data_IF_038083144143
#
_entry.id   IF_038083144143
#
_cell.length_a   1.000
_cell.length_b   1.000
_cell.length_c   1.000
_cell.angle_alpha   90.00
_cell.angle_beta   90.00
_cell.angle_gamma   90.00
#
_symmetry.space_group_name_H-M   'P 1'
#
loop_
_entity.id
_entity.type
_entity.pdbx_description
1 polymer ?
#
# COMPACT_ATOMS: atom_id res chain seq x y z
N UNK A 1 46.04 -0.59 19.15
CA UNK A 1 46.08 -0.54 17.99
C UNK A 1 44.63 -1.15 16.90
N UNK A 2 44.29 -0.22 16.18
CA UNK A 2 43.36 -0.49 15.34
C UNK A 2 43.65 -0.78 13.67
N UNK A 3 43.35 -2.31 13.39
CA UNK A 3 43.34 -2.84 12.39
C UNK A 3 42.44 -2.43 11.53
N UNK A 4 42.59 -1.33 10.05
CA UNK A 4 41.51 -1.02 9.25
C UNK A 4 42.38 -1.89 7.96
N UNK A 5 41.36 -3.03 7.77
CA UNK A 5 41.33 -3.74 6.61
C UNK A 5 40.64 -3.30 5.64
N UNK A 6 41.32 -2.54 4.73
CA UNK A 6 41.12 -1.92 3.06
C UNK A 6 40.94 -3.48 2.39
N UNK A 7 39.62 -3.53 2.29
CA UNK A 7 38.79 -4.77 1.14
C UNK A 7 39.00 -3.88 -0.42
N UNK A 8 39.81 -4.54 -0.94
CA UNK A 8 39.77 -3.72 -2.73
C UNK A 8 38.56 -4.18 -3.33
N UNK A 9 37.58 -2.71 -3.75
CA UNK A 9 36.43 -2.39 -4.57
C UNK A 9 36.74 -2.96 -5.72
N UNK A 10 36.02 -4.57 -5.47
CA UNK A 10 35.66 -5.24 -6.97
C UNK A 10 34.40 -5.51 -7.14
N UNK A 11 33.27 -4.47 -7.07
CA UNK A 11 31.87 -5.12 -8.11
C UNK A 11 31.94 -4.23 -9.54
N UNK A 12 32.29 -5.11 -10.46
CA UNK A 12 32.49 -5.36 -11.70
C UNK A 12 31.45 -6.40 -11.59
N UNK A 13 30.02 -5.72 -11.01
CA UNK A 13 28.81 -7.23 -11.06
C UNK A 13 28.05 -6.83 -12.33
N UNK A 14 28.48 -8.30 -13.85
CA UNK A 14 27.67 -8.36 -14.89
C UNK A 14 26.44 -7.67 -14.64
N UNK A 15 25.88 -6.28 -14.61
CA UNK A 15 24.05 -6.44 -15.04
C UNK A 15 23.95 -6.62 -16.18
N UNK A 16 23.38 -7.64 -16.59
CA UNK A 16 22.86 -7.84 -17.63
C UNK A 16 21.54 -7.30 -17.70
N UNK A 17 21.53 -6.34 -19.02
CA UNK A 17 19.76 -5.63 -19.11
C UNK A 17 19.51 -6.37 -19.87
N UNK A 18 18.00 -6.98 -19.31
CA UNK A 18 17.18 -7.82 -20.18
C UNK A 18 17.16 -7.37 -21.67
N UNK A 19 16.99 -8.60 -22.16
CA UNK A 19 16.96 -8.15 -23.77
C UNK A 19 16.00 -7.46 -24.60
N UNK A 20 14.94 -7.61 -24.07
CA UNK A 20 13.72 -7.23 -24.48
C UNK A 20 13.60 -5.38 -24.16
N UNK A 21 14.13 -5.11 -23.48
CA UNK A 21 14.72 -3.48 -23.48
C UNK A 21 15.39 -2.85 -24.58
N UNK A 22 16.28 -3.69 -25.29
CA UNK A 22 16.82 -3.48 -26.65
C UNK A 22 15.80 -2.96 -27.64
N UNK A 23 14.41 -3.36 -27.27
CA UNK A 23 13.32 -2.87 -28.62
C UNK A 23 12.89 -1.49 -28.24
N UNK A 24 13.13 -1.16 -27.05
CA UNK A 24 13.19 0.54 -26.54
C UNK A 24 13.78 1.44 -27.15
N UNK A 25 15.21 1.32 -26.91
CA UNK A 25 16.06 1.74 -27.27
C UNK A 25 16.28 2.03 -28.94
N UNK A 26 15.52 1.17 -29.57
CA UNK A 26 16.10 1.02 -31.11
C UNK A 26 14.81 2.11 -31.78
N UNK A 27 13.71 1.48 -30.88
CA UNK A 27 12.79 2.34 -31.15
C UNK A 27 12.81 3.66 -30.95
N UNK A 28 13.52 4.09 -30.30
CA UNK A 28 14.44 6.06 -29.23
C UNK A 28 14.90 6.48 -30.45
N UNK A 29 16.18 5.30 -31.10
CA UNK A 29 16.99 5.42 -31.90
C UNK A 29 16.63 5.84 -33.69
N UNK A 30 15.32 5.03 -33.82
CA UNK A 30 14.75 4.99 -35.34
C UNK A 30 13.75 6.37 -35.26
N UNK A 31 13.86 6.91 -33.97
CA UNK A 31 12.74 8.12 -34.07
C UNK A 31 11.26 7.84 -34.01
N UNK A 32 10.76 6.44 -33.54
CA UNK A 32 9.70 6.06 -33.39
C UNK A 32 8.76 6.38 -32.04
N UNK A 33 9.73 6.83 -30.87
CA UNK A 33 9.22 7.10 -29.89
C UNK A 33 10.05 8.51 -29.35
N UNK A 34 9.38 9.89 -28.99
CA UNK A 34 10.24 10.65 -28.20
C UNK A 34 11.33 10.53 -27.01
N UNK A 35 12.19 11.37 -27.17
CA UNK A 35 12.76 11.68 -26.21
C UNK A 35 12.07 11.78 -24.60
N UNK A 36 11.33 12.21 -24.51
CA UNK A 36 10.39 12.28 -23.15
C UNK A 36 9.91 11.15 -22.65
N UNK A 37 9.09 9.90 -23.88
CA UNK A 37 9.02 8.89 -23.71
C UNK A 37 10.09 7.93 -23.25
N UNK A 38 10.84 7.81 -23.91
CA UNK A 38 12.09 7.34 -23.63
C UNK A 38 12.86 7.12 -22.58
N UNK A 39 12.95 8.77 -21.90
CA UNK A 39 13.37 9.04 -20.23
C UNK A 39 12.47 8.17 -19.37
N UNK A 40 10.91 8.42 -19.60
CA UNK A 40 10.17 8.23 -18.50
C UNK A 40 10.21 6.58 -18.49
N UNK A 41 10.32 6.06 -19.73
CA UNK A 41 10.60 4.62 -19.53
C UNK A 41 11.90 4.08 -18.85
N UNK A 42 12.60 4.55 -19.29
CA UNK A 42 14.06 4.43 -18.67
C UNK A 42 14.12 4.98 -16.57
N UNK A 43 13.52 5.90 -16.25
CA UNK A 43 13.61 6.38 -15.29
C UNK A 43 12.50 5.43 -14.29
N UNK A 44 11.32 4.14 -15.15
CA UNK A 44 10.70 3.45 -14.61
C UNK A 44 11.50 2.24 -14.52
N UNK A 45 12.32 2.01 -15.10
CA UNK A 45 13.18 0.36 -15.32
C UNK A 45 14.19 0.68 -14.29
N UNK A 46 14.75 2.00 -14.21
CA UNK A 46 15.95 2.19 -13.06
C UNK A 46 14.92 2.15 -11.54
N UNK A 47 13.69 2.65 -11.48
CA UNK A 47 12.91 2.53 -10.48
C UNK A 47 12.58 1.27 -9.56
N UNK A 48 12.17 0.59 -11.03
CA UNK A 48 11.29 -0.81 -10.25
C UNK A 48 12.58 -1.88 -10.26
N UNK A 49 13.74 -1.66 -10.34
CA UNK A 49 15.28 -2.41 -10.23
C UNK A 49 15.21 -3.27 -11.44
N UNK A 50 14.42 -2.94 -12.52
CA UNK A 50 14.96 -3.81 -14.09
C UNK A 50 16.32 -3.41 -14.69
N UNK A 51 16.59 -1.96 -13.83
CA UNK A 51 18.10 -2.43 -14.59
C UNK A 51 18.52 -1.04 -13.35
N UNK A 52 20.05 -1.90 -13.15
CA UNK A 52 20.59 -0.97 -12.24
C UNK A 52 21.20 -0.40 -12.60
N UNK A 53 21.97 0.83 -12.08
CA UNK A 53 22.67 1.91 -12.76
C UNK A 53 23.59 1.79 -11.36
N UNK A 54 25.37 1.88 -11.66
CA UNK A 54 26.58 2.11 -10.61
C UNK A 54 25.53 3.60 -10.11
N UNK A 55 26.69 3.47 -8.93
CA UNK A 55 26.54 4.90 -8.17
C UNK A 55 26.57 6.57 -8.73
N UNK A 56 26.17 7.00 -9.13
CA UNK A 56 25.84 8.21 -9.80
C UNK A 56 25.69 9.53 -9.10
N UNK A 57 26.17 10.60 -9.22
CA UNK A 57 26.02 11.93 -8.33
C UNK A 57 25.15 12.80 -8.74
N UNK A 58 24.10 12.69 -8.75
CA UNK A 58 22.77 13.68 -9.70
C UNK A 58 23.53 15.37 -10.17
N UNK A 59 22.79 15.48 -11.04
CA UNK A 59 23.31 16.77 -11.36
C UNK A 59 22.50 18.17 -11.05
N UNK A 60 22.78 19.00 -10.69
CA UNK A 60 21.44 20.65 -11.28
C UNK A 60 20.50 20.41 -12.41
N UNK A 61 19.19 20.17 -12.59
CA UNK A 61 18.48 20.08 -13.51
C UNK A 61 19.06 21.18 -14.39
N UNK A 62 19.37 20.52 -15.99
CA UNK A 62 19.94 21.50 -16.73
C UNK A 62 18.18 21.37 -18.15
N UNK A 63 18.86 22.09 -19.55
CA UNK A 63 17.77 22.03 -20.80
C UNK A 63 17.46 20.55 -20.65
N UNK A 64 16.18 19.83 -20.88
CA UNK A 64 15.79 18.80 -21.24
C UNK A 64 16.33 18.14 -22.32
N UNK A 65 17.47 18.73 -23.12
CA UNK A 65 17.88 18.51 -24.54
C UNK A 65 18.91 17.33 -24.46
N UNK A 66 18.52 15.93 -25.05
CA UNK A 66 19.38 15.00 -24.80
C UNK A 66 20.00 15.18 -26.38
N UNK A 67 21.89 14.71 -25.99
CA UNK A 67 22.42 15.11 -27.13
C UNK A 67 22.64 13.72 -27.92
N UNK A 68 22.58 14.18 -29.52
CA UNK A 68 22.24 13.15 -30.08
C UNK A 68 23.53 12.21 -30.31
N UNK A 69 24.62 11.98 -29.54
CA UNK A 69 25.19 10.89 -29.33
C UNK A 69 24.82 10.00 -28.39
N UNK A 70 24.12 10.29 -27.36
CA UNK A 70 23.21 9.46 -26.51
C UNK A 70 22.35 8.31 -27.49
N UNK A 71 21.27 9.51 -28.42
CA UNK A 71 20.75 9.01 -29.24
C UNK A 71 21.38 7.29 -29.85
N UNK A 72 22.32 7.69 -30.51
CA UNK A 72 23.60 6.79 -31.60
C UNK A 72 24.17 5.77 -30.69
N UNK A 73 24.25 6.27 -29.54
CA UNK A 73 24.19 4.84 -28.60
C UNK A 73 23.42 3.61 -28.35
N UNK A 74 21.82 4.34 -28.20
CA UNK A 74 21.12 3.40 -27.91
C UNK A 74 20.68 2.92 -28.85
N UNK A 75 20.51 3.49 -30.48
CA UNK A 75 20.84 2.41 -31.56
C UNK A 75 21.67 1.40 -31.67
N UNK A 76 22.94 1.54 -31.42
CA UNK A 76 24.36 1.08 -31.27
C UNK A 76 23.99 -0.33 -30.49
N UNK A 77 23.52 -0.20 -29.28
CA UNK A 77 23.13 -0.86 -28.34
C UNK A 77 22.19 -2.04 -28.84
N UNK A 78 21.19 -1.43 -29.43
CA UNK A 78 20.06 -2.11 -29.84
C UNK A 78 20.36 -3.30 -31.20
N UNK A 79 21.28 -3.31 -31.64
CA UNK A 79 21.93 -3.24 -32.67
C UNK A 79 22.58 -4.82 -32.08
N UNK A 80 23.28 -4.49 -31.12
CA UNK A 80 24.51 -5.70 -30.08
C UNK A 80 25.60 -4.97 -30.68
N UNK A 81 26.10 -4.04 -31.22
CA UNK A 81 27.09 -3.21 -31.28
C UNK A 81 28.25 -2.69 -30.31
N UNK A 82 27.01 -2.17 -29.31
CA UNK A 82 27.94 -2.20 -28.16
C UNK A 82 27.80 -2.64 -26.84
N UNK A 83 27.93 -3.17 -25.77
CA UNK A 83 27.43 -3.43 -24.69
C UNK A 83 26.48 -3.13 -23.71
N UNK A 84 25.86 -3.68 -22.67
CA UNK A 84 25.15 -3.24 -21.35
C UNK A 84 25.99 -1.91 -20.38
N UNK A 85 27.53 -2.12 -20.24
CA UNK A 85 28.59 -1.40 -19.70
C UNK A 85 28.65 0.06 -20.36
N UNK A 86 28.65 -0.20 -22.06
CA UNK A 86 28.71 1.35 -22.54
C UNK A 86 27.52 2.01 -22.65
N UNK A 87 25.90 1.41 -22.89
CA UNK A 87 24.84 1.79 -22.94
C UNK A 87 24.46 2.65 -21.52
N UNK A 88 24.74 2.22 -20.47
CA UNK A 88 24.98 2.55 -18.68
C UNK A 88 25.59 3.83 -18.97
N UNK A 89 26.47 3.59 -19.08
CA UNK A 89 27.60 4.84 -19.03
C UNK A 89 27.00 5.98 -19.86
N UNK A 90 26.36 5.60 -20.82
CA UNK A 90 25.25 6.84 -21.04
C UNK A 90 24.25 7.35 -20.33
N UNK A 91 24.15 6.51 -19.72
CA UNK A 91 22.64 6.98 -18.81
C UNK A 91 22.80 7.59 -17.31
N UNK A 92 24.31 7.11 -16.86
CA UNK A 92 25.00 7.48 -15.72
C UNK A 92 25.32 8.87 -15.98
N UNK A 93 26.09 9.62 -17.33
CA UNK A 93 26.33 10.44 -17.66
C UNK A 93 24.70 11.51 -18.45
N UNK A 94 23.68 11.12 -18.04
CA UNK A 94 22.35 11.96 -18.64
C UNK A 94 21.83 12.48 -17.12
N UNK A 95 22.24 11.60 -16.15
CA UNK A 95 21.78 11.60 -14.90
C UNK A 95 22.92 12.74 -13.98
N UNK A 96 24.54 12.38 -14.22
CA UNK A 96 24.96 13.64 -13.83
C UNK A 96 25.07 14.91 -14.27
N UNK A 97 24.31 14.87 -14.92
CA UNK A 97 23.94 16.11 -16.29
C UNK A 97 22.70 16.89 -15.87
N UNK A 98 21.80 16.48 -14.71
CA UNK A 98 20.73 16.71 -14.95
C UNK A 98 19.56 16.85 -15.77
N UNK A 99 19.82 16.16 -16.81
CA UNK A 99 19.20 15.70 -17.86
C UNK A 99 17.91 14.78 -17.72
N UNK A 100 18.50 13.74 -16.90
CA UNK A 100 17.32 12.34 -16.04
C UNK A 100 17.78 13.23 -14.59
N UNK A 101 16.56 13.07 -14.12
CA UNK A 101 16.25 13.49 -12.52
C UNK A 101 16.02 12.09 -12.10
N UNK A 102 16.96 11.65 -11.44
CA UNK A 102 15.82 10.26 -10.68
C UNK A 102 15.36 11.24 -9.12
N UNK A 103 14.30 11.44 -9.59
CA UNK A 103 13.58 10.98 -8.41
C UNK A 103 14.27 10.14 -7.11
N UNK A 104 14.75 11.07 -6.19
CA UNK A 104 14.80 9.63 -4.80
C UNK A 104 13.07 8.72 -5.20
N UNK A 105 14.07 7.46 -5.19
CA UNK A 105 12.76 6.14 -5.70
C UNK A 105 11.31 6.76 -5.05
N UNK A 106 10.21 7.29 -6.24
CA UNK A 106 9.08 6.67 -5.20
C UNK A 106 9.33 5.00 -5.40
N UNK A 107 10.29 4.60 -4.36
CA UNK A 107 9.82 3.59 -3.74
C UNK A 107 7.87 3.81 -3.55
N UNK A 108 7.44 2.72 -5.07
CA UNK A 108 6.03 3.07 -4.72
C UNK A 108 5.50 2.06 -2.62
N UNK A 109 5.64 3.18 -1.67
CA UNK A 109 5.72 2.82 -0.40
C UNK A 109 4.54 1.62 -0.76
N UNK A 110 5.26 0.63 -0.26
CA UNK A 110 4.34 -1.04 0.16
C UNK A 110 3.75 -0.31 0.91
N UNK A 111 2.22 -0.46 0.45
CA UNK A 111 1.25 0.22 0.98
C UNK A 111 0.78 -0.90 1.75
N UNK A 112 1.04 -0.96 3.32
CA UNK A 112 1.10 -2.52 3.85
C UNK A 112 -0.28 -1.81 4.57
N UNK A 113 -0.94 -2.68 4.29
CA UNK A 113 -2.30 -2.98 5.69
C UNK A 113 -2.22 -4.12 6.48
N UNK A 114 -2.45 -3.58 7.78
CA UNK A 114 -2.46 -5.00 8.59
C UNK A 114 -4.01 -5.17 8.45
N UNK A 115 -4.37 -6.84 9.27
CA UNK A 115 -5.69 -6.97 9.12
C UNK A 115 -5.39 -7.90 10.63
N UNK A 116 -6.28 -7.43 11.63
CA UNK A 116 -6.27 -8.03 12.74
C UNK A 116 -8.25 -8.03 13.25
N UNK A 117 -8.31 -8.96 14.49
CA UNK A 117 -9.71 -9.29 15.11
C UNK A 117 -9.26 -9.41 16.71
N UNK A 118 -10.11 -9.38 16.95
CA UNK A 118 -10.28 -10.39 18.56
C UNK A 118 -9.22 -9.99 19.37
N UNK A 119 -8.72 -8.07 19.62
CA UNK A 119 -7.75 -7.89 19.91
C UNK A 119 -7.39 -8.03 21.37
N UNK A 120 -8.40 -7.86 22.39
CA UNK A 120 -8.74 -7.62 23.32
C UNK A 120 -7.74 -6.29 23.61
N UNK A 121 -7.13 -6.09 25.44
CA UNK A 121 -6.41 -5.19 25.65
C UNK A 121 -4.98 -5.62 26.82
N UNK A 122 -4.77 -7.10 26.42
CA UNK A 122 -4.07 -7.44 27.47
C UNK A 122 -2.38 -7.18 26.72
N UNK A 123 -1.08 -7.78 27.41
CA UNK A 123 -0.09 -7.75 27.02
C UNK A 123 0.69 -8.25 25.27
N UNK A 124 -0.63 -9.38 25.29
CA UNK A 124 -0.48 -9.52 23.81
C UNK A 124 -1.57 -8.99 22.66
N UNK A 125 -1.85 -8.50 22.90
CA UNK A 125 -2.39 -7.08 22.05
C UNK A 125 -1.51 -5.96 22.03
N UNK A 126 -0.94 -5.87 22.99
CA UNK A 126 0.49 -4.33 22.69
C UNK A 126 1.46 -5.47 22.15
N UNK A 127 1.56 -6.67 22.13
CA UNK A 127 2.90 -7.36 21.38
C UNK A 127 2.31 -7.40 19.87
N UNK A 128 0.89 -7.43 19.20
CA UNK A 128 0.69 -7.33 18.02
C UNK A 128 0.76 -6.02 17.43
N UNK A 129 0.36 -5.36 18.27
CA UNK A 129 0.69 -3.45 17.67
C UNK A 129 2.06 -3.48 17.66
N UNK A 130 2.90 -3.79 18.10
CA UNK A 130 4.45 -3.53 18.32
C UNK A 130 4.66 -4.19 16.67
N UNK A 131 4.47 -5.73 16.28
CA UNK A 131 4.07 -5.90 15.24
C UNK A 131 3.88 -5.65 14.09
N UNK A 132 2.77 -4.66 14.22
CA UNK A 132 2.54 -3.73 12.91
C UNK A 132 3.35 -2.90 12.82
N UNK A 133 3.96 -2.05 13.76
CA UNK A 133 4.47 -1.32 13.83
C UNK A 133 6.21 -1.38 13.61
N UNK A 134 6.91 -2.48 13.68
CA UNK A 134 7.88 -3.19 13.23
C UNK A 134 7.29 -3.33 12.17
N UNK A 135 7.35 -3.93 11.44
CA UNK A 135 6.42 -4.22 10.22
C UNK A 135 5.70 -2.78 9.08
N UNK A 136 5.80 -1.94 9.74
CA UNK A 136 5.90 -0.58 9.04
C UNK A 136 4.47 -0.43 8.28
N UNK A 137 3.55 -0.85 8.33
CA UNK A 137 2.20 -1.25 8.35
C UNK A 137 1.59 0.67 8.62
N UNK A 138 1.06 1.10 7.69
CA UNK A 138 0.36 2.24 7.05
C UNK A 138 -1.04 2.57 7.80
N UNK A 139 -1.85 1.30 7.78
CA UNK A 139 -2.97 1.20 8.46
C UNK A 139 -3.21 -0.02 8.98
N UNK A 140 -4.70 0.12 9.85
CA UNK A 140 -5.11 -0.99 10.11
C UNK A 140 -6.43 -1.24 9.83
N UNK A 141 -6.89 -2.32 9.55
CA UNK A 141 -8.66 -2.96 9.32
C UNK A 141 -8.64 -3.87 10.53
N UNK A 142 -9.42 -3.54 11.06
CA UNK A 142 -9.78 -4.07 12.82
C UNK A 142 -11.37 -5.13 12.45
N UNK A 143 -11.22 -6.51 11.87
CA UNK A 143 -11.97 -6.98 12.18
C UNK A 143 -12.86 -7.61 13.51
N UNK A 144 -13.42 -6.34 13.90
CA UNK A 144 -13.71 -6.99 15.82
C UNK A 144 -13.87 -6.99 16.53
N UNK A 145 -14.80 -7.05 17.14
CA UNK A 145 -14.38 -7.62 18.97
C UNK A 145 -13.03 -6.93 19.84
N UNK A 146 -13.16 -5.90 19.66
CA UNK A 146 -11.94 -4.47 20.11
C UNK A 146 -11.31 -4.56 21.18
N UNK A 147 -11.83 -4.79 22.00
CA UNK A 147 -11.16 -5.07 23.58
C UNK A 147 -12.21 -6.19 24.54
N UNK A 148 -13.18 -6.36 24.41
CA UNK A 148 -14.12 -6.79 25.48
C UNK A 148 -14.38 -6.39 26.57
N UNK A 149 -14.14 -5.34 26.80
CA UNK A 149 -14.26 -4.70 27.96
C UNK A 149 -15.79 -3.47 28.33
N UNK A 150 -16.12 -3.31 26.62
CA UNK A 150 -16.58 -2.11 26.25
C UNK A 150 -16.19 -0.52 27.17
N UNK A 151 -15.07 -0.47 26.83
CA UNK A 151 -13.97 0.41 27.26
C UNK A 151 -13.19 1.28 26.08
N UNK A 152 -14.00 1.54 25.57
CA UNK A 152 -13.05 2.80 24.22
C UNK A 152 -11.58 3.33 24.39
N UNK A 153 -11.82 4.30 25.74
CA UNK A 153 -10.71 5.10 25.95
C UNK A 153 -9.48 4.53 26.22
N UNK A 154 -9.74 2.91 26.89
CA UNK A 154 -8.82 2.25 27.44
C UNK A 154 -8.26 1.74 25.82
N UNK A 155 -9.10 1.40 24.94
CA UNK A 155 -8.82 0.39 23.80
C UNK A 155 -8.13 1.64 22.93
N UNK A 156 -8.23 2.96 22.79
CA UNK A 156 -7.76 3.93 21.97
C UNK A 156 -6.71 4.25 22.25
N UNK A 157 -6.40 4.48 23.77
CA UNK A 157 -5.17 4.93 23.96
C UNK A 157 -3.94 3.58 24.21
N UNK A 158 -4.13 2.57 24.06
CA UNK A 158 -3.41 1.26 23.96
C UNK A 158 -2.80 1.51 22.54
N UNK A 159 -3.37 1.68 21.39
CA UNK A 159 -3.32 1.98 20.01
C UNK A 159 -2.34 3.13 19.80
N UNK A 160 -2.51 4.29 20.76
CA UNK A 160 -2.20 5.51 20.58
C UNK A 160 -0.68 5.92 21.02
N UNK A 161 -0.75 4.42 22.13
CA UNK A 161 0.45 4.52 22.76
C UNK A 161 1.71 3.93 22.05
N UNK A 162 1.25 2.87 21.55
CA UNK A 162 1.80 2.10 20.05
C UNK A 162 2.15 2.51 19.02
N UNK A 163 1.13 3.22 18.44
CA UNK A 163 0.92 3.23 16.79
C UNK A 163 1.57 4.62 16.68
N UNK A 164 0.82 5.40 17.14
CA UNK A 164 0.64 7.30 17.52
C UNK A 164 -0.88 7.06 17.73
N UNK A 165 -1.06 8.85 18.25
CA UNK A 165 -2.53 8.93 18.07
C UNK A 165 -3.01 9.72 16.57
N UNK A 166 -2.43 9.51 15.44
CA UNK A 166 -2.69 10.08 14.11
C UNK A 166 -2.70 8.86 13.08
N UNK A 167 -2.15 7.62 13.83
CA UNK A 167 -2.41 6.17 12.82
C UNK A 167 -3.67 6.00 12.62
N UNK A 168 -3.85 5.70 11.18
CA UNK A 168 -5.10 5.22 10.29
C UNK A 168 -5.22 3.93 10.95
N UNK A 169 -6.51 4.23 11.98
CA UNK A 169 -7.28 2.86 12.32
C UNK A 169 -8.57 2.59 12.40
N UNK A 170 -8.88 1.42 11.32
CA UNK A 170 -10.92 1.10 11.36
C UNK A 170 -10.99 -0.21 11.79
N UNK A 171 -12.43 0.43 12.35
CA UNK A 171 -12.56 -1.22 12.52
C UNK A 171 -14.05 -1.55 11.89
N UNK A 172 -14.84 -2.62 11.75
CA UNK A 172 -16.05 -3.12 11.56
C UNK A 172 -16.81 -3.44 13.02
N UNK A 173 -17.66 -3.61 13.14
CA UNK A 173 -18.47 -3.64 14.79
C UNK A 173 -18.80 -5.46 15.12
N UNK A 174 -18.15 -5.94 16.12
CA UNK A 174 -18.07 -7.33 16.40
C UNK A 174 -19.37 -7.13 17.24
N UNK A 175 -19.62 -8.64 17.81
CA UNK A 175 -20.69 -8.81 19.02
C UNK A 175 -20.55 -8.19 20.09
N UNK A 176 -18.80 -8.15 20.54
CA UNK A 176 -18.37 -7.51 21.72
C UNK A 176 -18.04 -6.09 21.53
N UNK A 177 -18.30 -5.30 20.32
CA UNK A 177 -18.18 -4.06 20.63
C UNK A 177 -19.83 -3.59 20.30
N UNK A 178 -20.69 -4.00 20.45
CA UNK A 178 -21.83 -2.97 19.57
C UNK A 178 -22.21 -3.08 20.64
N UNK A 179 -22.41 -2.78 21.88
CA UNK A 179 -22.89 -2.25 23.23
C UNK A 179 -22.67 -0.85 23.41
N UNK A 180 -20.72 -1.10 23.80
CA UNK A 180 -20.46 0.43 23.67
C UNK A 180 -19.79 1.18 21.85
N UNK A 181 -20.59 0.83 21.00
CA UNK A 181 -20.08 0.91 19.55
C UNK A 181 -20.27 2.80 19.22
N UNK A 182 -21.46 2.74 20.03
CA UNK A 182 -22.33 4.89 19.92
C UNK A 182 -22.38 5.25 21.06
N UNK A 183 -21.38 5.11 21.76
CA UNK A 183 -21.31 6.29 23.05
C UNK A 183 -21.91 7.66 22.95
N UNK A 184 -23.02 8.34 23.57
CA UNK A 184 -23.71 9.20 23.51
C UNK A 184 -22.89 10.72 23.84
N UNK A 185 -23.44 11.86 24.22
CA UNK A 185 -23.14 12.85 24.47
C UNK A 185 -22.26 13.13 25.92
N UNK A 186 -21.75 11.74 26.92
CA UNK A 186 -21.35 12.01 27.89
C UNK A 186 -20.19 10.99 28.03
N UNK A 187 -20.09 10.15 26.90
CA UNK A 187 -19.11 9.25 26.79
C UNK A 187 -18.90 8.92 25.24
N UNK A 188 -17.51 8.68 24.74
CA UNK A 188 -17.84 8.71 23.16
C UNK A 188 -17.20 6.67 23.27
N UNK A 189 -17.65 6.74 22.29
CA UNK A 189 -18.13 5.29 21.87
C UNK A 189 -16.77 4.81 20.95
N UNK A 190 -16.89 3.57 20.70
CA UNK A 190 -15.73 3.22 19.55
C UNK A 190 -15.78 4.16 18.26
N UNK A 191 -16.78 4.02 17.90
CA UNK A 191 -16.97 4.33 16.70
C UNK A 191 -16.72 6.51 16.81
N UNK A 192 -17.03 7.04 17.75
CA UNK A 192 -16.40 8.06 18.18
C UNK A 192 -14.90 8.34 18.21
N UNK A 193 -14.01 7.15 18.72
CA UNK A 193 -12.54 7.52 18.46
C UNK A 193 -12.01 6.84 16.77
N UNK A 194 -13.10 6.25 16.31
CA UNK A 194 -12.41 6.19 14.73
C UNK A 194 -12.22 7.42 13.92
N UNK A 195 -13.84 8.17 14.58
CA UNK A 195 -14.11 9.24 13.68
C UNK A 195 -12.65 10.83 13.78
N UNK A 196 -12.36 10.49 15.19
CA UNK A 196 -11.73 11.64 15.80
C UNK A 196 -10.11 10.73 15.49
N UNK A 197 -9.98 9.70 14.64
CA UNK A 197 -8.86 9.85 13.97
C UNK A 197 -8.59 9.82 12.82
N UNK A 198 -10.26 9.76 12.08
CA UNK A 198 -10.33 10.62 10.83
C UNK A 198 -9.79 11.75 10.39
N UNK A 199 -10.66 12.19 11.44
CA UNK A 199 -10.25 14.26 11.61
C UNK A 199 -8.72 14.38 11.75
N UNK A 200 -7.79 13.57 12.01
CA UNK A 200 -6.09 14.01 12.12
C UNK A 200 -5.82 13.42 10.45
N UNK A 201 -6.32 12.74 9.48
CA UNK A 201 -5.72 11.88 8.30
C UNK A 201 -6.85 12.36 7.17
N UNK A 202 -6.91 14.06 7.25
CA UNK A 202 -7.89 14.35 6.13
C UNK A 202 -7.55 13.64 4.50
N UNK A 203 -6.48 13.13 4.47
CA UNK A 203 -6.88 12.67 3.15
C UNK A 203 -7.23 11.04 2.75
N UNK A 204 -7.77 10.58 4.00
CA UNK A 204 -8.98 9.48 3.99
C UNK A 204 -10.33 10.21 3.83
N UNK A 205 -10.81 9.27 2.83
CA UNK A 205 -12.38 9.76 2.68
C UNK A 205 -13.39 8.62 3.03
N UNK A 206 -14.19 8.50 3.80
CA UNK A 206 -15.00 7.81 3.83
C UNK A 206 -16.27 8.04 3.90
N UNK A 207 -17.56 7.42 3.59
CA UNK A 207 -19.09 7.13 3.20
C UNK A 207 -19.71 6.26 4.16
N UNK A 208 -21.03 7.25 4.89
CA UNK A 208 -22.11 5.95 5.39
C UNK A 208 -21.66 5.86 7.11
N UNK A 209 -22.03 4.88 7.63
CA UNK A 209 -21.84 4.80 8.84
C UNK A 209 -20.89 3.93 9.59
N UNK A 210 -20.09 4.52 9.91
CA UNK A 210 -18.17 4.52 9.94
C UNK A 210 -17.80 2.91 10.94
N UNK A 211 -17.57 1.78 10.43
CA UNK A 211 -17.54 0.46 10.78
C UNK A 211 -18.95 -0.67 10.92
N UNK A 212 -20.24 0.10 10.19
CA UNK A 212 -21.55 -0.77 10.55
C UNK A 212 -21.56 -0.65 9.02
N UNK A 213 -21.71 0.29 8.01
CA UNK A 213 -21.61 0.16 6.60
C UNK A 213 -21.23 1.38 6.25
N UNK A 214 -19.90 1.29 5.38
CA UNK A 214 -19.40 2.72 5.26
C UNK A 214 -18.01 1.80 4.05
N UNK A 215 -18.14 2.94 3.50
CA UNK A 215 -16.97 2.81 2.55
C UNK A 215 -15.51 3.73 2.73
N UNK A 216 -14.60 3.49 2.19
CA UNK A 216 -13.31 4.29 2.20
C UNK A 216 -12.37 4.52 1.40
N UNK A 217 -11.46 5.51 1.25
CA UNK A 217 -10.30 5.26 0.30
C UNK A 217 -9.51 6.16 1.03
N UNK A 218 -7.97 5.27 0.85
CA UNK A 218 -6.92 5.54 1.13
C UNK A 218 -5.63 5.36 0.76
N UNK A 219 -5.42 5.93 0.03
CA UNK A 219 -4.02 5.65 -0.73
C UNK A 219 -4.46 4.33 -2.16
N UNK A 220 -5.19 4.92 -2.38
CA UNK A 220 -5.45 3.89 -4.32
C UNK A 220 -6.65 2.58 -3.23
N UNK A 221 -6.27 2.27 -2.21
CA UNK A 221 -7.29 1.52 -1.22
C UNK A 221 -8.74 1.69 -1.51
N UNK A 222 -9.57 0.83 -1.81
CA UNK A 222 -10.98 0.87 -1.66
C UNK A 222 -11.38 -0.33 -0.75
N UNK A 223 -12.03 0.55 0.36
CA UNK A 223 -12.72 -0.76 1.61
C UNK A 223 -13.73 -0.54 2.04
N UNK A 224 -14.71 -1.49 2.41
CA UNK A 224 -16.05 -1.17 2.92
C UNK A 224 -15.64 -2.33 4.13
N UNK A 225 -16.35 -1.35 5.48
CA UNK A 225 -16.54 -2.03 6.73
C UNK A 225 -18.38 -2.20 6.89
N UNK A 226 -18.16 -3.14 6.96
CA UNK A 226 -19.27 -3.83 7.07
C UNK A 226 -19.98 -4.62 8.50
N UNK A 227 -21.53 -4.95 9.42
CA UNK A 227 -21.18 -5.32 10.36
C UNK A 227 -22.17 -6.54 10.56
N UNK A 228 -22.30 -7.36 9.33
CA UNK A 228 -23.64 -8.19 9.58
C UNK A 228 -23.95 -9.04 11.01
N UNK A 229 -25.14 -9.01 11.38
CA UNK A 229 -25.43 -9.48 12.81
C UNK A 229 -24.97 -9.01 14.37
N UNK A 230 -23.84 -7.77 13.76
CA UNK A 230 -23.51 -7.53 14.79
C UNK A 230 -24.39 -5.82 14.87
N UNK A 231 -24.51 -5.15 13.93
CA UNK A 231 -25.00 -4.16 14.11
C UNK A 231 -25.63 -3.51 12.37
N UNK A 232 -26.90 -2.97 12.19
CA UNK A 232 -27.09 -2.09 11.02
C UNK A 232 -27.94 -3.75 10.12
N UNK A 233 -28.49 -3.16 9.28
CA UNK A 233 -28.78 -4.35 8.10
C UNK A 233 -28.37 -4.20 6.54
N UNK A 234 -29.21 -4.52 5.66
CA UNK A 234 -28.97 -4.54 4.40
C UNK A 234 -27.12 -4.37 4.16
N UNK A 235 -26.64 -5.07 4.49
CA UNK A 235 -25.10 -4.74 4.18
C UNK A 235 -24.52 -5.87 2.66
N UNK A 236 -25.15 -6.52 2.46
CA UNK A 236 -24.71 -7.41 1.18
C UNK A 236 -25.37 -5.83 -0.51
N UNK A 237 -26.02 -5.24 0.09
CA UNK A 237 -27.14 -4.59 -0.91
C UNK A 237 -26.18 -3.64 -0.46
N UNK A 238 -25.43 -3.37 0.45
CA UNK A 238 -24.55 -2.08 0.25
C UNK A 238 -23.54 -2.41 0.14
N UNK A 239 -22.67 -3.39 -0.15
CA UNK A 239 -21.27 -3.89 -0.69
C UNK A 239 -21.72 -3.83 -2.32
N UNK A 240 -22.60 -4.70 -2.90
CA UNK A 240 -22.60 -4.29 -4.37
C UNK A 240 -22.77 -3.42 -4.96
N UNK A 241 -23.82 -2.19 -3.99
CA UNK A 241 -23.75 -0.72 -4.60
C UNK A 241 -22.79 -0.34 -4.68
N UNK A 242 -21.41 -0.34 -3.60
CA UNK A 242 -20.31 0.01 -3.57
C UNK A 242 -19.78 -0.16 -4.75
N UNK A 243 -19.45 -1.64 -4.85
CA UNK A 243 -18.00 -2.11 -5.52
C UNK A 243 -18.92 -2.26 -7.19
N UNK A 244 -19.95 -1.94 -7.08
CA UNK A 244 -20.70 -1.28 -8.62
C UNK A 244 -20.55 -0.61 -9.19
N UNK A 245 -19.84 0.66 -8.20
CA UNK A 245 -19.22 2.01 -8.29
C UNK A 245 -18.44 2.62 -8.03
N UNK A 246 -17.63 1.41 -8.13
CA UNK A 246 -15.84 1.41 -7.59
C UNK A 246 -14.67 1.28 -8.74
N UNK A 247 -13.89 2.17 -9.14
CA UNK A 247 -12.69 1.69 -10.05
C UNK A 247 -11.21 1.85 -9.43
N UNK A 248 -11.18 0.89 -8.32
CA UNK A 248 -10.05 0.83 -7.51
C UNK A 248 -9.60 -0.15 -7.77
N UNK A 249 -8.19 0.26 -7.96
CA UNK A 249 -7.60 -1.83 -8.12
C UNK A 249 -7.40 -2.53 -7.06
N UNK A 250 -7.60 -2.35 -5.84
CA UNK A 250 -7.44 -2.82 -4.69
C UNK A 250 -9.16 -2.41 -4.04
N UNK A 251 -9.46 -3.45 -3.93
CA UNK A 251 -10.79 -3.60 -2.91
C UNK A 251 -10.69 -4.59 -1.85
N UNK A 252 -11.38 -3.98 -0.67
CA UNK A 252 -11.45 -4.88 0.53
C UNK A 252 -12.74 -4.95 1.05
N UNK A 253 -12.95 -6.15 1.42
CA UNK A 253 -14.38 -6.12 2.51
C UNK A 253 -14.60 -6.37 4.25
N UNK A 254 -14.25 -5.73 4.91
CA UNK A 254 -13.96 -5.89 6.10
C UNK A 254 -15.62 -6.55 7.07
N UNK A 255 -15.29 -7.53 7.97
CA UNK A 255 -16.38 -7.73 8.43
C UNK A 255 -15.65 -8.70 10.24
N UNK A 256 -16.24 -8.93 11.08
CA UNK A 256 -15.81 -9.74 12.34
C UNK A 256 -16.48 -11.23 11.94
N UNK A 257 -17.49 -11.55 11.73
CA UNK A 257 -18.29 -12.80 11.77
C UNK A 257 -17.77 -13.90 10.48
N UNK A 258 -18.07 -14.93 10.78
CA UNK A 258 -17.79 -15.69 9.98
C UNK A 258 -19.04 -16.78 9.31
N UNK A 259 -19.01 -17.63 8.16
CA UNK A 259 -19.90 -18.55 8.77
C UNK A 259 -18.83 -19.99 8.41
N UNK A 260 -19.87 -21.32 9.40
CA UNK A 260 -19.39 -22.42 9.67
C UNK A 260 -18.04 -22.99 8.75
N UNK A 261 -18.64 -22.94 7.20
CA UNK A 261 -17.15 -23.15 6.69
C UNK A 261 -16.56 -22.15 6.07
N UNK A 262 -16.18 -21.18 6.63
CA UNK A 262 -15.28 -20.47 6.54
C UNK A 262 -13.92 -20.07 7.93
N UNK A 263 -14.22 -21.46 8.70
CA UNK A 263 -13.48 -21.10 10.01
C UNK A 263 -13.19 -22.68 9.99
N UNK A 264 -12.15 -22.69 11.00
CA UNK A 264 -12.01 -23.78 11.49
C UNK A 264 -12.03 -24.49 12.83
N UNK A 265 -13.09 -23.18 13.61
CA UNK A 265 -14.08 -23.60 14.46
C UNK A 265 -15.33 -24.28 14.37
N UNK A 266 -15.23 -24.16 15.14
CA UNK A 266 -17.72 -24.59 15.29
C UNK A 266 -17.96 -23.81 15.63
N UNK A 267 -17.86 -22.62 15.50
CA UNK A 267 -19.05 -21.53 15.45
C UNK A 267 -20.01 -22.11 14.44
N UNK A 268 -21.42 -21.50 14.62
CA UNK A 268 -22.30 -21.49 13.75
C UNK A 268 -22.19 -20.53 12.36
N UNK A 269 -23.10 -20.57 11.25
CA UNK A 269 -22.91 -19.87 10.31
C UNK A 269 -23.69 -18.01 10.61
N UNK A 270 -23.25 -17.34 10.98
CA UNK A 270 -23.58 -16.11 11.47
C UNK A 270 -23.68 -15.00 10.45
N UNK A 271 -23.07 -14.32 9.39
CA UNK A 271 -22.98 -13.71 8.39
C UNK A 271 -24.06 -13.75 7.74
N UNK A 272 -24.50 -14.75 6.81
CA UNK A 272 -25.06 -15.00 5.69
C UNK A 272 -23.82 -15.22 4.32
N UNK A 273 -24.16 -15.97 3.42
CA UNK A 273 -23.48 -16.14 2.32
C UNK A 273 -23.61 -14.91 0.82
N UNK A 274 -25.06 -14.38 1.10
CA UNK A 274 -25.10 -12.89 0.74
C UNK A 274 -24.16 -12.08 0.72
N UNK A 275 -23.72 -11.96 2.07
CA UNK A 275 -22.41 -10.95 2.38
C UNK A 275 -21.48 -11.35 1.73
N UNK A 276 -20.83 -12.82 1.71
CA UNK A 276 -19.63 -13.27 1.33
C UNK A 276 -19.71 -13.11 -0.20
N UNK A 277 -20.85 -13.37 -1.12
CA UNK A 277 -20.38 -13.63 -2.21
C UNK A 277 -21.28 -11.73 -3.21
N UNK A 278 -21.74 -11.11 -2.17
CA UNK A 278 -21.50 -9.86 -2.72
C UNK A 278 -20.30 -9.08 -2.70
N UNK A 279 -19.30 -9.61 -1.52
CA UNK A 279 -17.73 -9.02 -2.02
C UNK A 279 -16.89 -9.99 -2.88
N UNK A 280 -17.36 -10.82 -2.84
CA UNK A 280 -16.58 -11.84 -3.83
C UNK A 280 -16.78 -11.46 -5.47
N UNK A 281 -18.25 -11.19 -5.31
CA UNK A 281 -18.67 -11.11 -7.01
C UNK A 281 -18.34 -9.72 -7.36
N UNK A 282 -18.22 -8.71 -6.38
CA UNK A 282 -17.21 -7.33 -6.81
C UNK A 282 -15.92 -7.77 -6.92
N UNK A 283 -15.34 -8.76 -6.92
CA UNK A 283 -13.97 -8.63 -7.25
C UNK A 283 -13.14 -8.50 -6.17
N UNK A 284 -13.68 -8.35 -4.93
CA UNK A 284 -12.86 -7.90 -3.86
C UNK A 284 -12.18 -9.16 -2.43
N UNK A 285 -11.01 -8.47 -1.63
CA UNK A 285 -10.51 -9.54 -0.52
C UNK A 285 -11.10 -8.99 0.85
N UNK A 286 -11.84 -10.06 0.87
CA UNK A 286 -12.09 -10.63 2.21
C UNK A 286 -11.78 -10.44 3.52
N UNK A 287 -11.95 -9.79 4.69
CA UNK A 287 -11.38 -10.01 5.51
C UNK A 287 -12.20 -10.06 6.61
N UNK A 288 -11.97 -11.09 7.45
CA UNK A 288 -12.96 -11.64 8.53
C UNK A 288 -12.62 -12.53 9.66
#
# INVERSE_FOLDING_TARGET
>A
MLAVVVAPSVFAQDFEIPSWIKNNAGWWADGQIDDNTFVSGLQWLISNDVITIPPTEQGAGSDNVIPGWIKNNAGWWADGQIDDSSFVSGIQWLISNGIIMLEETHSVTEFRVAFIGDQGHGPASVSVLELIKDEKAQMVLHQGDLDYGDDPDKWDRMISNVLGDDFPYFASVGEHDAKAWYEGPIRDGYQDKLYDRLKKNPEITCVGDLGVKSACTYNDLFFILVSPTAKGSGHDSFIENQLNNNNSVWSVCSWAKNMNKMQMGNKEDQTGWEVYNACKNGGAIIAT
#
